data_IF_890034246391
#
_entry.id   IF_890034246391
#
_cell.length_a   1.000
_cell.length_b   1.000
_cell.length_c   1.000
_cell.angle_alpha   90.00
_cell.angle_beta   90.00
_cell.angle_gamma   90.00
#
_symmetry.space_group_name_H-M   'P 1'
#
loop_
_entity.id
_entity.type
_entity.pdbx_description
1 polymer ?
#
# COMPACT_ATOMS: atom_id res chain seq x y z
N UNK A 1 -16.74 -16.21 -22.57
CA UNK A 1 -16.29 -15.51 -21.78
C UNK A 1 -16.55 -14.04 -21.71
N UNK A 2 -16.79 -13.46 -22.71
CA UNK A 2 -17.28 -12.56 -22.80
C UNK A 2 -17.96 -11.69 -21.56
N UNK A 3 -19.55 -12.32 -22.05
CA UNK A 3 -20.83 -12.03 -21.54
C UNK A 3 -19.86 -12.06 -19.75
N UNK A 4 -19.81 -12.88 -19.56
CA UNK A 4 -19.46 -13.03 -18.18
C UNK A 4 -18.46 -11.69 -17.09
N UNK A 5 -17.08 -11.66 -18.08
CA UNK A 5 -16.48 -10.68 -17.89
C UNK A 5 -17.00 -9.42 -17.94
N UNK A 6 -18.18 -8.87 -18.97
CA UNK A 6 -19.12 -7.88 -18.78
C UNK A 6 -19.92 -7.88 -17.63
N UNK A 7 -20.83 -9.48 -17.37
CA UNK A 7 -21.79 -9.05 -16.03
C UNK A 7 -20.82 -8.69 -14.78
N UNK A 8 -19.58 -9.30 -14.77
CA UNK A 8 -18.59 -9.30 -13.43
C UNK A 8 -18.31 -7.56 -13.35
N UNK A 9 -17.90 -7.23 -14.58
CA UNK A 9 -17.92 -5.91 -14.47
C UNK A 9 -18.93 -4.97 -13.93
N UNK A 10 -20.46 -5.13 -14.42
CA UNK A 10 -21.36 -4.26 -14.60
C UNK A 10 -22.35 -4.54 -13.16
N UNK A 11 -21.52 -5.67 -12.45
CA UNK A 11 -22.11 -5.94 -10.91
C UNK A 11 -21.37 -5.06 -9.92
N UNK A 12 -20.42 -4.24 -10.23
CA UNK A 12 -19.71 -3.69 -9.13
C UNK A 12 -19.88 -2.41 -9.14
N UNK A 13 -20.08 -1.65 -7.78
CA UNK A 13 -20.85 -0.64 -7.58
C UNK A 13 -19.83 0.58 -8.17
N UNK A 14 -18.81 0.30 -8.78
CA UNK A 14 -18.33 1.51 -9.18
C UNK A 14 -17.07 0.94 -10.68
N UNK A 15 -17.39 1.52 -11.81
CA UNK A 15 -16.37 1.80 -12.51
C UNK A 15 -14.94 0.73 -12.22
N UNK A 16 -14.14 1.54 -11.44
CA UNK A 16 -12.87 1.21 -10.88
C UNK A 16 -12.84 -0.10 -10.10
N UNK A 17 -14.06 -0.44 -9.38
CA UNK A 17 -14.33 -2.13 -8.96
C UNK A 17 -14.53 -2.92 -9.91
N UNK A 18 -15.74 -2.72 -11.13
CA UNK A 18 -15.74 -3.55 -12.52
C UNK A 18 -14.17 -3.56 -12.84
N UNK A 19 -13.27 -2.57 -13.12
CA UNK A 19 -12.03 -2.63 -13.98
C UNK A 19 -10.85 -3.59 -12.60
N UNK A 20 -11.02 -3.06 -11.37
CA UNK A 20 -10.38 -4.34 -10.56
C UNK A 20 -11.20 -5.70 -10.96
N UNK A 21 -12.13 -6.10 -10.63
CA UNK A 21 -12.78 -7.26 -11.08
C UNK A 21 -11.81 -7.91 -12.45
N UNK A 22 -12.73 -7.50 -13.19
CA UNK A 22 -11.72 -7.55 -14.74
C UNK A 22 -9.91 -8.21 -14.80
N UNK A 23 -9.24 -7.43 -14.33
CA UNK A 23 -7.72 -7.74 -13.60
C UNK A 23 -7.82 -9.05 -12.89
N UNK A 24 -8.41 -8.69 -11.90
CA UNK A 24 -8.56 -10.50 -11.33
C UNK A 24 -8.44 -12.10 -12.07
N UNK A 25 -9.97 -11.31 -12.89
CA UNK A 25 -10.32 -12.48 -13.87
C UNK A 25 -9.41 -12.81 -14.73
N UNK A 26 -8.65 -12.08 -15.26
CA UNK A 26 -7.69 -12.01 -16.37
C UNK A 26 -5.89 -13.03 -15.39
N UNK A 27 -5.84 -12.21 -14.18
CA UNK A 27 -4.83 -12.77 -13.46
C UNK A 27 -4.87 -14.35 -13.14
N UNK A 28 -6.41 -14.69 -12.74
CA UNK A 28 -6.57 -16.14 -12.00
C UNK A 28 -6.57 -16.78 -14.08
N UNK A 29 -6.84 -16.16 -15.19
CA UNK A 29 -6.95 -17.30 -16.43
C UNK A 29 -5.48 -17.56 -17.00
N UNK A 30 -4.95 -16.42 -16.38
CA UNK A 30 -3.16 -16.67 -16.94
C UNK A 30 -2.75 -17.39 -15.71
N UNK A 31 -2.98 -17.60 -14.81
CA UNK A 31 -2.70 -18.65 -13.36
C UNK A 31 -2.37 -20.05 -13.99
N UNK A 32 -4.29 -20.16 -14.69
CA UNK A 32 -4.80 -21.39 -15.48
C UNK A 32 -4.53 -21.84 -16.60
N UNK A 33 -3.43 -21.36 -17.38
CA UNK A 33 -2.52 -21.13 -18.72
C UNK A 33 -4.07 -20.86 -19.63
N UNK A 34 -4.68 -20.54 -19.10
CA UNK A 34 -5.43 -19.80 -20.66
C UNK A 34 -4.81 -19.17 -21.18
N UNK A 35 -5.25 -19.48 -22.68
CA UNK A 35 -4.77 -18.85 -24.16
C UNK A 35 -4.72 -17.47 -24.06
N UNK A 36 -4.20 -16.91 -24.90
CA UNK A 36 -4.08 -15.44 -24.94
C UNK A 36 -5.23 -14.74 -25.62
N UNK A 37 -5.81 -15.07 -26.44
CA UNK A 37 -7.19 -14.86 -27.36
C UNK A 37 -8.04 -15.05 -26.01
N UNK A 38 -8.02 -15.80 -25.38
CA UNK A 38 -9.23 -15.78 -24.09
C UNK A 38 -9.10 -14.72 -22.97
N UNK A 39 -7.84 -14.37 -22.65
CA UNK A 39 -7.63 -13.44 -21.70
C UNK A 39 -7.62 -12.48 -22.50
N UNK A 40 -7.83 -11.94 -23.72
CA UNK A 40 -7.69 -10.62 -24.44
C UNK A 40 -9.37 -10.44 -24.53
N UNK A 41 -10.06 -11.36 -24.73
CA UNK A 41 -11.48 -11.36 -24.90
C UNK A 41 -12.61 -10.71 -23.43
N UNK A 42 -11.65 -10.72 -22.30
CA UNK A 42 -11.89 -10.12 -21.24
C UNK A 42 -11.93 -8.50 -21.16
N UNK A 43 -11.08 -8.38 -21.55
CA UNK A 43 -10.90 -6.68 -21.92
C UNK A 43 -12.22 -5.88 -22.51
N UNK A 44 -12.18 -5.29 -21.66
CA UNK A 44 -13.45 -4.11 -22.05
C UNK A 44 -12.76 -2.48 -21.99
N UNK A 45 -12.51 -2.38 -23.07
CA UNK A 45 -11.63 -1.33 -23.15
C UNK A 45 -12.05 0.06 -22.33
N UNK A 46 -13.57 0.42 -23.00
CA UNK A 46 -14.14 1.37 -22.23
C UNK A 46 -14.02 1.55 -20.32
N UNK A 47 -14.55 0.60 -20.25
CA UNK A 47 -14.20 -0.08 -18.21
C UNK A 47 -13.24 1.05 -18.41
N UNK A 48 -11.76 0.28 -18.32
CA UNK A 48 -10.32 0.47 -18.54
C UNK A 48 -10.26 2.11 -18.64
N UNK A 49 -10.61 2.36 -19.39
CA UNK A 49 -10.70 4.00 -19.50
C UNK A 49 -11.08 5.01 -19.05
N UNK A 50 -12.35 4.29 -18.23
CA UNK A 50 -13.30 5.46 -17.80
C UNK A 50 -12.76 5.28 -16.14
N UNK A 51 -12.02 3.45 -16.10
CA UNK A 51 -11.55 3.54 -14.51
C UNK A 51 -9.73 4.64 -14.59
N UNK A 52 -9.51 4.62 -15.25
CA UNK A 52 -8.05 4.95 -15.33
C UNK A 52 -8.40 6.36 -15.46
N UNK A 53 -9.64 7.20 -16.31
CA UNK A 53 -9.76 8.50 -15.44
C UNK A 53 -10.04 8.96 -14.29
N UNK A 54 -11.04 8.35 -13.95
CA UNK A 54 -11.64 8.31 -12.04
C UNK A 54 -10.16 8.43 -11.31
N UNK A 55 -9.62 7.37 -11.50
CA UNK A 55 -8.05 7.01 -10.92
C UNK A 55 -7.29 8.31 -11.15
N UNK A 56 -7.18 8.65 -12.01
CA UNK A 56 -6.11 10.11 -12.49
C UNK A 56 -6.30 11.52 -11.80
N UNK A 57 -7.79 12.01 -12.18
CA UNK A 57 -8.92 12.85 -11.43
C UNK A 57 -8.79 12.54 -9.76
N UNK A 58 -8.58 11.65 -8.87
CA UNK A 58 -8.52 11.32 -7.94
C UNK A 58 -7.01 11.61 -7.56
N UNK A 59 -5.92 11.19 -7.85
CA UNK A 59 -5.06 11.29 -7.75
C UNK A 59 -4.44 13.16 -7.60
N UNK A 60 -5.11 13.38 -8.77
CA UNK A 60 -5.00 15.12 -8.92
C UNK A 60 -5.80 16.48 -7.74
N UNK A 61 -7.34 15.64 -7.05
CA UNK A 61 -7.48 15.77 -6.28
C UNK A 61 -7.31 15.92 -4.84
N UNK A 62 -6.44 14.59 -4.57
CA UNK A 62 -5.64 14.33 -3.47
C UNK A 62 -4.05 14.75 -3.36
N UNK A 63 -3.68 15.54 -4.01
CA UNK A 63 -3.02 16.77 -4.28
C UNK A 63 -3.08 17.73 -4.52
N UNK A 64 -4.54 18.32 -4.27
CA UNK A 64 -4.97 20.08 -4.29
C UNK A 64 -5.80 19.78 -3.06
N UNK A 65 -6.64 19.23 -2.43
CA UNK A 65 -6.49 19.12 -1.34
C UNK A 65 -6.09 18.64 -0.29
N UNK A 66 -6.21 19.50 0.76
CA UNK A 66 -4.84 18.90 1.53
C UNK A 66 -5.28 17.81 1.72
N UNK A 67 -4.47 16.74 1.81
CA UNK A 67 -4.61 15.24 2.95
C UNK A 67 -4.59 15.27 4.80
N UNK A 68 -6.32 15.59 4.75
CA UNK A 68 -6.13 15.41 6.46
C UNK A 68 -5.48 14.14 6.78
N UNK A 69 -4.26 14.24 6.88
CA UNK A 69 -3.83 13.07 7.86
C UNK A 69 -4.36 12.81 9.01
N UNK A 70 -4.48 11.60 9.46
CA UNK A 70 -4.93 11.23 11.01
C UNK A 70 -4.05 11.34 12.16
N UNK A 71 -4.40 12.66 13.01
CA UNK A 71 -3.24 12.45 13.96
C UNK A 71 -2.90 11.49 14.90
N UNK A 72 -2.86 10.23 14.22
CA UNK A 72 -2.01 9.22 14.52
C UNK A 72 -0.77 8.62 13.71
N UNK A 73 -1.19 9.31 12.64
CA UNK A 73 0.35 9.53 11.82
C UNK A 73 1.34 10.60 11.82
N UNK A 74 0.88 11.55 12.39
CA UNK A 74 1.75 12.52 12.83
C UNK A 74 3.67 11.90 13.34
N UNK A 75 4.20 12.61 12.78
CA UNK A 75 5.60 11.95 13.43
C UNK A 75 5.67 12.37 14.64
N UNK A 76 5.09 13.04 15.26
CA UNK A 76 5.21 13.78 16.98
C UNK A 76 4.61 12.74 17.56
N UNK A 77 3.23 11.91 16.95
CA UNK A 77 2.50 10.89 17.94
C UNK A 77 3.05 9.39 17.79
N UNK A 78 3.83 9.39 16.89
CA UNK A 78 4.72 8.36 16.40
C UNK A 78 6.32 8.90 17.03
N UNK A 79 6.82 9.52 17.30
CA UNK A 79 7.81 9.62 18.05
C UNK A 79 7.41 9.12 19.64
N UNK A 80 6.14 9.33 19.98
CA UNK A 80 5.66 9.76 21.91
C UNK A 80 5.91 8.54 21.72
N UNK A 81 5.13 7.49 20.94
CA UNK A 81 4.70 5.94 21.10
C UNK A 81 6.39 5.38 20.90
N UNK A 82 7.05 5.68 20.16
CA UNK A 82 8.23 5.48 20.10
C UNK A 82 9.02 5.65 20.80
N UNK A 83 9.44 6.44 21.70
CA UNK A 83 9.19 6.40 23.05
C UNK A 83 9.30 5.48 24.03
N UNK A 84 8.16 5.04 23.96
CA UNK A 84 7.79 4.21 25.18
C UNK A 84 7.75 3.10 24.64
N UNK A 85 8.15 2.74 23.75
CA UNK A 85 9.02 1.27 23.52
C UNK A 85 9.62 0.76 24.56
N UNK A 86 9.27 -0.52 24.65
CA UNK A 86 10.18 -1.41 25.74
C UNK A 86 11.02 -2.37 24.54
N UNK A 87 11.86 -1.66 24.62
CA UNK A 87 13.24 -2.53 23.81
C UNK A 87 13.99 -3.92 24.26
N UNK A 88 13.23 -4.24 25.57
CA UNK A 88 13.85 -5.39 26.12
C UNK A 88 12.89 -6.63 25.62
N UNK A 89 11.63 -6.19 24.62
CA UNK A 89 10.57 -7.40 23.87
C UNK A 89 10.85 -7.05 22.30
N UNK A 90 10.20 -8.35 22.26
CA UNK A 90 9.87 -8.66 20.53
C UNK A 90 9.19 -7.23 20.63
N UNK A 91 9.46 -6.54 19.21
CA UNK A 91 8.44 -5.54 18.66
C UNK A 91 6.84 -5.76 18.49
N UNK A 92 5.58 -5.16 19.04
CA UNK A 92 4.61 -5.20 18.48
C UNK A 92 4.33 -4.97 16.72
N UNK A 93 2.97 -5.13 16.69
CA UNK A 93 2.93 -4.46 14.99
C UNK A 93 2.86 -3.42 15.05
N UNK A 94 2.19 -2.41 16.44
CA UNK A 94 2.51 -1.32 16.42
C UNK A 94 3.98 -0.60 16.36
N UNK A 95 4.69 -0.89 16.71
CA UNK A 95 6.24 -0.39 16.70
C UNK A 95 6.58 -0.38 15.47
N UNK A 96 6.45 -1.38 14.95
CA UNK A 96 6.97 -1.56 13.35
C UNK A 96 5.88 -0.59 12.64
N UNK A 97 4.78 -0.20 12.83
CA UNK A 97 3.88 0.66 11.47
C UNK A 97 4.74 2.23 11.91
N UNK A 98 4.74 2.06 12.60
CA UNK A 98 5.48 3.56 13.31
C UNK A 98 6.74 3.40 12.73
N UNK A 99 7.74 2.31 13.01
CA UNK A 99 8.92 2.34 12.21
C UNK A 99 8.86 2.75 10.87
N UNK A 100 7.51 1.72 10.08
CA UNK A 100 7.65 2.19 8.61
C UNK A 100 6.99 4.10 8.17
N UNK A 101 6.44 4.28 8.67
CA UNK A 101 5.81 5.73 9.23
C UNK A 101 7.52 6.53 9.26
N UNK A 102 8.15 6.33 10.41
CA UNK A 102 9.04 7.15 10.70
C UNK A 102 10.44 7.47 9.63
N UNK A 103 10.84 6.29 8.75
CA UNK A 103 11.58 5.99 7.61
C UNK A 103 10.45 5.92 6.57
N UNK A 104 9.77 6.01 6.30
CA UNK A 104 8.56 6.37 5.47
C UNK A 104 8.94 4.89 4.16
N UNK A 105 8.63 3.97 4.83
CA UNK A 105 8.77 2.93 4.26
C UNK A 105 7.67 2.13 3.86
N UNK A 106 7.93 1.49 2.43
CA UNK A 106 6.79 0.95 2.23
C UNK A 106 6.38 -0.41 3.05
N UNK A 107 5.14 -1.13 3.03
CA UNK A 107 5.50 -2.47 3.59
C UNK A 107 6.01 -3.83 3.10
N UNK A 108 6.19 -3.59 1.40
CA UNK A 108 6.64 -4.33 0.83
C UNK A 108 8.61 -4.26 1.26
N UNK A 109 8.92 -2.72 1.29
CA UNK A 109 10.35 -3.03 1.66
C UNK A 109 10.82 -3.76 3.06
N UNK A 110 9.79 -3.78 4.37
CA UNK A 110 9.83 -4.00 5.35
C UNK A 110 10.22 -5.30 5.95
N UNK A 111 9.76 -5.89 4.74
CA UNK A 111 9.97 -7.98 4.70
C UNK A 111 11.55 -7.72 4.69
N UNK A 112 12.02 -7.03 4.06
CA UNK A 112 13.90 -7.00 3.30
C UNK A 112 14.36 -6.03 4.08
N UNK A 113 14.15 -5.65 5.45
CA UNK A 113 14.69 -4.45 6.56
C UNK A 113 15.71 -5.45 7.33
N UNK A 114 17.03 -4.89 6.85
CA UNK A 114 18.23 -5.61 7.87
C UNK A 114 18.88 -4.75 8.39
N UNK A 115 19.26 -4.43 9.63
CA UNK A 115 20.45 -3.59 9.80
C UNK A 115 21.84 -4.41 9.48
N UNK A 116 22.18 -3.74 8.21
CA UNK A 116 23.72 -4.72 7.73
C UNK A 116 25.24 -3.84 8.66
N UNK A 117 25.13 -2.70 8.94
CA UNK A 117 25.79 -1.66 9.36
C UNK A 117 25.46 -0.72 10.41
N UNK A 118 25.41 -1.14 11.51
CA UNK A 118 25.73 -0.06 13.03
C UNK A 118 26.77 0.66 13.53
N UNK A 119 26.62 2.12 12.85
CA UNK A 119 28.04 2.63 13.33
C UNK A 119 27.37 3.80 14.23
N UNK A 120 27.30 4.28 15.36
CA UNK A 120 26.98 5.38 16.17
C UNK A 120 27.45 6.18 15.65
N UNK A 121 27.56 7.15 15.37
CA UNK A 121 27.81 8.19 15.55
C UNK A 121 28.90 9.02 16.67
N UNK A 122 29.72 9.27 17.06
CA UNK A 122 30.04 9.71 18.10
C UNK A 122 29.46 10.57 18.84
N UNK A 123 28.34 11.25 18.30
CA UNK A 123 27.54 12.45 18.78
C UNK A 123 26.60 11.85 20.15
N UNK A 124 26.89 12.65 21.18
CA UNK A 124 26.40 12.04 22.31
C UNK A 124 24.99 11.52 22.31
N UNK A 125 24.69 10.96 21.96
CA UNK A 125 23.03 10.84 22.29
C UNK A 125 22.70 10.06 23.03
N UNK A 126 23.55 9.46 23.38
CA UNK A 126 23.44 8.43 24.47
C UNK A 126 24.09 8.65 25.87
N UNK A 127 23.67 8.95 26.56
CA UNK A 127 24.61 9.48 28.48
C UNK A 127 23.94 7.63 29.27
N UNK A 128 24.88 7.21 29.11
CA UNK A 128 24.85 5.93 29.98
C UNK A 128 24.25 6.31 31.73
N UNK A 129 23.90 7.37 32.22
CA UNK A 129 23.32 7.53 33.35
C UNK A 129 21.75 7.12 33.13
N UNK A 130 21.23 6.82 32.42
CA UNK A 130 19.87 6.28 32.14
C UNK A 130 19.58 5.13 32.09
N UNK A 131 20.46 4.19 32.77
CA UNK A 131 20.29 2.53 33.21
C UNK A 131 20.02 2.44 35.21
#
# INVERSE_FOLDING_TARGET
>A
INRIAYDLASSASTTVAGNSRLNLLQKKLHSLGADYFIIETTKIPFITEEANQIQARKHILCGINDYDCPEFFYLEKVQERLSECDTTKPPSMQNLIDIMIMLCMRSADVKNFRINRYKPSRELWYNPDYS
#
